data_IF_461509880453
#
_entry.id   IF_461509880453
#
_cell.length_a   1.000
_cell.length_b   1.000
_cell.length_c   1.000
_cell.angle_alpha   90.00
_cell.angle_beta   90.00
_cell.angle_gamma   90.00
#
_symmetry.space_group_name_H-M   'P 1'
#
loop_
_entity.id
_entity.type
_entity.pdbx_description
1 polymer ?
#
# COMPACT_ATOMS: atom_id res chain seq x y z
N UNK A 1 -13.12 -41.33 40.83
CA UNK A 1 -14.49 -40.44 40.06
C UNK A 1 -14.08 -39.43 39.83
N UNK A 2 -14.30 -38.88 41.09
CA UNK A 2 -14.55 -37.02 41.06
C UNK A 2 -13.09 -36.23 40.23
N UNK A 3 -11.71 -37.17 39.94
CA UNK A 3 -10.55 -36.79 39.59
C UNK A 3 -11.15 -36.75 37.72
N UNK A 4 -11.92 -37.60 37.69
CA UNK A 4 -11.85 -37.96 36.07
C UNK A 4 -13.04 -37.21 35.82
N UNK A 5 -14.12 -37.13 37.03
CA UNK A 5 -14.96 -35.98 36.19
C UNK A 5 -14.52 -34.42 36.14
N UNK A 6 -13.77 -33.84 36.97
CA UNK A 6 -13.28 -32.54 37.31
C UNK A 6 -12.30 -32.44 35.63
N UNK A 7 -11.42 -33.41 35.15
CA UNK A 7 -10.78 -33.29 34.18
C UNK A 7 -11.97 -33.56 33.09
N UNK A 8 -13.04 -34.56 32.41
CA UNK A 8 -14.10 -34.51 31.61
C UNK A 8 -14.08 -32.68 31.84
N UNK A 9 -14.94 -32.57 32.88
CA UNK A 9 -15.49 -30.62 32.82
C UNK A 9 -14.29 -30.16 31.88
N UNK A 10 -13.06 -30.10 32.02
CA UNK A 10 -12.09 -29.13 31.76
C UNK A 10 -11.86 -29.33 30.58
N UNK A 11 -11.85 -30.54 29.90
CA UNK A 11 -11.73 -30.85 28.60
C UNK A 11 -13.07 -30.52 27.36
N UNK A 12 -14.53 -30.77 27.94
CA UNK A 12 -15.21 -29.71 27.17
C UNK A 12 -15.38 -28.51 27.67
N UNK A 13 -14.58 -27.80 28.12
CA UNK A 13 -14.82 -26.31 28.41
C UNK A 13 -13.77 -26.00 27.41
N UNK A 14 -12.58 -26.48 26.70
CA UNK A 14 -11.80 -26.37 26.46
C UNK A 14 -12.33 -26.43 25.27
N UNK A 15 -12.55 -27.88 24.72
CA UNK A 15 -13.27 -27.78 23.34
C UNK A 15 -14.53 -26.84 22.70
N UNK A 16 -15.02 -26.58 23.99
CA UNK A 16 -15.93 -25.34 23.62
C UNK A 16 -15.34 -24.17 23.42
N UNK A 17 -13.96 -23.50 23.96
CA UNK A 17 -13.34 -22.51 23.77
C UNK A 17 -12.74 -22.68 22.26
N UNK A 18 -12.38 -23.86 21.78
CA UNK A 18 -11.97 -24.26 20.64
C UNK A 18 -12.93 -23.87 19.60
N UNK A 19 -14.01 -24.35 19.47
CA UNK A 19 -15.03 -23.97 18.98
C UNK A 19 -15.01 -22.28 18.70
N UNK A 20 -15.20 -21.80 19.85
CA UNK A 20 -15.42 -20.42 19.33
C UNK A 20 -14.35 -19.47 18.61
N UNK A 21 -13.15 -20.17 19.03
CA UNK A 21 -11.80 -19.55 18.39
C UNK A 21 -11.82 -20.23 16.91
N UNK A 22 -11.95 -21.15 16.54
CA UNK A 22 -12.19 -21.47 15.11
C UNK A 22 -13.21 -20.83 14.34
N UNK A 23 -14.71 -20.54 14.69
CA UNK A 23 -15.59 -20.09 14.54
C UNK A 23 -15.28 -18.24 13.89
N UNK A 24 -14.38 -17.84 15.11
CA UNK A 24 -14.78 -16.43 15.39
C UNK A 24 -13.28 -16.08 13.91
N UNK A 25 -11.95 -17.02 14.08
CA UNK A 25 -11.09 -17.33 13.02
C UNK A 25 -11.80 -17.12 11.60
N UNK A 26 -12.53 -18.28 11.64
CA UNK A 26 -12.82 -18.45 9.59
C UNK A 26 -14.19 -17.36 9.45
N UNK A 27 -14.63 -16.45 10.66
CA UNK A 27 -15.69 -15.60 10.03
C UNK A 27 -14.43 -14.26 9.79
N UNK A 28 -13.57 -14.14 10.30
CA UNK A 28 -12.53 -12.64 10.34
C UNK A 28 -11.73 -13.18 8.88
N UNK A 29 -11.44 -14.64 8.30
CA UNK A 29 -10.63 -14.78 7.41
C UNK A 29 -12.26 -14.39 6.06
N UNK A 30 -13.26 -14.99 6.20
CA UNK A 30 -14.09 -14.58 5.05
C UNK A 30 -14.83 -13.68 5.00
N UNK A 31 -14.74 -12.57 6.24
CA UNK A 31 -14.71 -10.93 5.96
C UNK A 31 -13.88 -10.36 5.19
N UNK A 32 -12.46 -11.00 5.56
CA UNK A 32 -11.14 -10.30 4.80
C UNK A 32 -10.86 -10.30 3.13
N UNK A 33 -11.45 -11.68 3.04
CA UNK A 33 -11.49 -12.46 1.65
C UNK A 33 -12.61 -11.50 1.09
N UNK A 34 -14.12 -11.57 1.30
CA UNK A 34 -14.89 -10.54 1.00
C UNK A 34 -14.45 -9.18 0.50
N UNK A 35 -13.85 -8.78 1.48
CA UNK A 35 -13.29 -7.24 1.42
C UNK A 35 -11.93 -7.10 0.70
N UNK A 36 -11.25 -8.09 0.35
CA UNK A 36 -10.21 -7.96 -0.37
C UNK A 36 -10.56 -8.06 -1.92
N UNK A 37 -11.33 -8.85 -2.22
CA UNK A 37 -12.27 -9.28 -3.52
C UNK A 37 -12.98 -7.87 -3.96
N UNK A 38 -13.70 -7.06 -2.71
CA UNK A 38 -14.52 -5.75 -3.27
C UNK A 38 -13.80 -4.94 -3.81
N UNK A 39 -12.41 -4.86 -3.06
CA UNK A 39 -11.48 -3.56 -3.28
C UNK A 39 -10.14 -3.70 -4.03
N UNK A 40 -9.87 -4.82 -4.50
CA UNK A 40 -8.84 -5.45 -5.46
C UNK A 40 -9.18 -4.69 -7.06
N UNK A 41 -10.08 -5.01 -7.51
CA UNK A 41 -10.18 -4.02 -8.77
C UNK A 41 -10.39 -2.42 -8.50
N UNK A 42 -10.11 -1.48 -7.54
CA UNK A 42 -10.27 -0.37 -7.03
C UNK A 42 -8.72 -0.43 -7.40
N UNK A 43 -7.62 -1.08 -6.57
CA UNK A 43 -6.34 -0.95 -6.33
C UNK A 43 -5.76 -1.27 -7.55
N UNK A 44 -5.98 -2.28 -8.09
CA UNK A 44 -5.53 -2.65 -9.57
C UNK A 44 -5.54 -1.30 -10.57
N UNK A 45 -6.52 -0.95 -10.69
CA UNK A 45 -6.96 0.57 -11.53
C UNK A 45 -5.96 1.83 -10.80
N UNK A 46 -5.97 2.22 -9.95
CA UNK A 46 -4.97 3.02 -9.35
C UNK A 46 -3.49 2.90 -9.28
N UNK A 47 -3.20 1.61 -8.96
CA UNK A 47 -1.69 1.41 -8.75
C UNK A 47 -1.26 1.12 -10.55
N UNK A 48 -2.01 0.81 -11.57
CA UNK A 48 -1.95 0.29 -12.68
C UNK A 48 -1.91 2.04 -13.12
N UNK A 49 -2.58 2.79 -12.86
CA UNK A 49 -2.65 4.21 -13.93
C UNK A 49 -1.65 5.17 -12.82
N UNK A 50 -1.26 4.48 -11.77
CA UNK A 50 0.35 5.40 -11.00
C UNK A 50 1.43 5.02 -11.81
N UNK A 51 1.26 3.72 -11.76
CA UNK A 51 2.82 3.00 -12.69
C UNK A 51 3.10 3.30 -13.74
N UNK A 52 2.62 3.56 -14.73
CA UNK A 52 2.04 4.00 -16.16
C UNK A 52 2.56 5.28 -16.22
N UNK A 53 1.77 6.71 -15.51
CA UNK A 53 2.50 7.97 -15.37
C UNK A 53 4.21 7.71 -14.35
N UNK A 54 4.27 6.76 -13.29
CA UNK A 54 6.23 7.36 -13.13
C UNK A 54 7.23 6.54 -13.81
N UNK A 55 6.28 5.75 -14.89
CA UNK A 55 7.53 4.57 -15.71
C UNK A 55 7.43 5.19 -17.41
N UNK A 56 7.10 6.31 -17.26
CA UNK A 56 6.50 7.13 -18.94
C UNK A 56 5.79 5.83 -19.68
N UNK A 57 5.06 4.95 -19.46
CA UNK A 57 4.40 3.89 -20.11
C UNK A 57 5.43 2.87 -20.06
N UNK A 58 6.07 2.69 -19.49
CA UNK A 58 7.19 1.03 -19.81
C UNK A 58 6.27 0.32 -18.90
N UNK A 59 5.54 0.12 -17.64
CA UNK A 59 4.51 -0.65 -17.15
C UNK A 59 3.37 -0.45 -17.09
N UNK A 60 2.59 -1.21 -17.48
CA UNK A 60 1.15 0.02 -17.74
C UNK A 60 -0.42 -0.98 -17.23
N UNK A 61 0.31 -2.39 -16.49
CA UNK A 61 -0.38 -2.98 -15.84
C UNK A 61 -0.29 -3.97 -14.79
N UNK A 62 -0.56 -4.15 -13.20
CA UNK A 62 -0.37 -4.24 -12.96
C UNK A 62 -1.68 -4.87 -11.90
N UNK A 63 -1.43 -6.51 -11.62
CA UNK A 63 -2.16 -7.20 -10.83
C UNK A 63 -2.47 -7.36 -9.90
N UNK A 64 -3.33 -7.59 -8.44
CA UNK A 64 -3.59 -7.63 -7.35
C UNK A 64 -4.09 -8.86 -7.01
N UNK A 65 -3.63 -9.86 -6.11
CA UNK A 65 -4.25 -11.27 -5.85
C UNK A 65 -5.43 -10.56 -4.81
N UNK A 66 -6.44 -11.14 -4.79
CA UNK A 66 -7.59 -10.65 -4.49
C UNK A 66 -7.79 -11.52 -2.98
N UNK A 67 -7.16 -12.30 -3.21
CA UNK A 67 -6.67 -13.22 -1.60
C UNK A 67 -5.74 -13.12 -0.70
N UNK A 68 -4.77 -12.71 -1.09
CA UNK A 68 -3.25 -12.10 -0.45
C UNK A 68 -2.85 -11.25 -0.65
N UNK A 69 -3.28 -10.00 -1.53
CA UNK A 69 -3.07 -8.65 -2.13
C UNK A 69 -1.64 -8.77 -2.44
N UNK A 70 -1.09 -9.97 -3.43
CA UNK A 70 0.36 -9.80 -3.47
C UNK A 70 0.67 -9.16 -5.23
N UNK A 71 1.77 -8.06 -5.42
CA UNK A 71 1.51 -7.40 -6.73
C UNK A 71 2.40 -8.20 -7.62
N UNK A 72 1.58 -8.40 -8.83
CA UNK A 72 1.89 -8.78 -9.94
C UNK A 72 1.98 -7.34 -11.33
N UNK A 73 3.52 -7.47 -11.95
CA UNK A 73 3.91 -6.84 -13.12
C UNK A 73 3.41 -7.45 -14.49
N UNK A 74 2.75 -7.12 -15.16
CA UNK A 74 2.92 -7.38 -16.67
C UNK A 74 4.35 -6.73 -17.55
N UNK A 75 5.07 -7.57 -17.66
CA UNK A 75 6.41 -7.34 -18.04
C UNK A 75 5.81 -6.90 -19.74
N UNK A 76 6.80 -5.45 -19.90
CA UNK A 76 6.33 -5.15 -21.29
C UNK A 76 7.03 -5.71 -22.57
N UNK A 77 8.32 -6.95 -22.59
CA UNK A 77 8.56 -7.04 -22.82
C UNK A 77 8.22 -8.85 -23.96
N UNK A 78 7.84 -9.53 -22.50
CA UNK A 78 7.15 -10.65 -22.71
C UNK A 78 5.91 -10.72 -22.66
N UNK A 79 5.12 -9.78 -21.92
CA UNK A 79 3.93 -9.68 -21.47
C UNK A 79 3.24 -10.69 -20.60
N UNK A 80 4.14 -11.17 -19.95
CA UNK A 80 4.23 -11.89 -18.85
C UNK A 80 3.85 -11.54 -17.41
N UNK A 81 3.07 -12.27 -16.34
CA UNK A 81 3.01 -11.77 -15.03
C UNK A 81 4.31 -12.10 -14.24
N UNK A 82 4.83 -11.08 -13.60
CA UNK A 82 6.23 -10.91 -12.91
C UNK A 82 5.75 -11.00 -11.63
N UNK A 83 5.91 -11.38 -10.47
CA UNK A 83 5.63 -11.04 -9.11
C UNK A 83 6.61 -10.04 -8.55
N UNK A 84 6.05 -9.15 -7.89
CA UNK A 84 6.57 -8.25 -7.26
C UNK A 84 8.03 -8.34 -6.89
N UNK A 85 8.32 -9.51 -6.44
CA UNK A 85 9.16 -9.95 -5.31
C UNK A 85 10.46 -10.82 -6.41
N UNK A 86 10.31 -10.24 -7.98
CA UNK A 86 11.66 -10.94 -8.78
C UNK A 86 12.21 -9.66 -9.66
N UNK A 87 11.02 -8.27 -9.25
CA UNK A 87 11.56 -6.92 -9.77
C UNK A 87 12.49 -6.49 -9.42
N UNK A 88 13.26 -4.97 -10.09
CA UNK A 88 14.20 -4.22 -9.12
C UNK A 88 13.83 -4.04 -8.29
N UNK A 89 14.45 -3.64 -7.20
CA UNK A 89 14.28 -2.91 -5.91
C UNK A 89 13.56 -1.57 -6.26
N UNK A 90 14.15 -0.86 -6.88
CA UNK A 90 13.52 0.30 -7.38
C UNK A 90 11.97 0.45 -7.72
N UNK A 91 11.71 -0.92 -8.43
CA UNK A 91 10.61 -0.98 -9.24
C UNK A 91 9.62 -1.76 -8.34
N UNK A 92 9.42 -2.63 -7.56
CA UNK A 92 9.15 -2.61 -5.96
C UNK A 92 8.81 -2.02 -5.42
N UNK A 93 10.15 -0.68 -4.72
CA UNK A 93 9.42 0.13 -3.97
C UNK A 93 8.80 1.33 -4.66
N UNK A 94 8.57 1.28 -5.70
CA UNK A 94 7.13 1.84 -6.58
C UNK A 94 5.99 1.85 -6.26
N UNK A 95 6.15 0.28 -6.80
CA UNK A 95 4.98 -0.52 -6.90
C UNK A 95 3.92 -0.77 -4.98
N UNK A 96 5.04 -0.57 -4.54
CA UNK A 96 4.49 -0.77 -2.67
C UNK A 96 3.71 0.82 -2.70
N UNK A 97 4.46 1.67 -2.83
CA UNK A 97 4.55 3.64 -2.22
C UNK A 97 3.04 3.45 -3.19
N UNK A 98 2.60 3.12 -4.89
CA UNK A 98 1.80 3.73 -5.03
C UNK A 98 0.39 2.80 -4.54
N UNK A 99 0.68 1.56 -4.16
CA UNK A 99 -0.27 0.46 -3.39
C UNK A 99 -0.74 1.12 -1.80
N UNK A 100 0.16 1.89 -1.03
CA UNK A 100 -0.06 2.26 -0.11
C UNK A 100 -0.60 3.63 -0.09
N UNK A 101 -0.56 4.26 -1.44
CA UNK A 101 -1.30 5.64 -2.01
C UNK A 101 -2.50 5.50 -2.16
N UNK A 102 -2.60 4.49 -2.73
CA UNK A 102 -4.57 3.58 -3.36
C UNK A 102 -5.01 3.47 -2.25
N UNK A 103 -4.62 2.93 -1.34
CA UNK A 103 -5.46 1.97 0.11
C UNK A 103 -5.83 3.46 0.50
N UNK A 104 -4.94 4.61 0.79
CA UNK A 104 -5.11 5.54 1.45
C UNK A 104 -6.25 6.24 1.03
N UNK A 105 -5.87 6.30 -0.46
CA UNK A 105 -7.20 7.09 -1.05
C UNK A 105 -8.40 6.44 -1.04
N UNK A 106 -8.53 4.84 -0.97
CA UNK A 106 -9.77 4.37 -0.91
C UNK A 106 -10.18 4.69 0.46
N UNK A 107 -9.34 4.49 1.24
CA UNK A 107 -9.71 4.29 3.01
C UNK A 107 -10.58 5.50 2.84
N UNK A 108 -9.85 7.00 2.24
CA UNK A 108 -10.44 8.29 2.23
C UNK A 108 -11.90 8.81 1.45
N UNK A 109 -12.63 7.91 0.84
CA UNK A 109 -13.65 7.70 0.18
C UNK A 109 -14.74 7.69 1.35
N UNK A 110 -14.54 7.08 2.47
CA UNK A 110 -15.46 6.95 3.79
C UNK A 110 -15.28 8.17 4.09
N UNK A 111 -15.04 9.20 4.34
CA UNK A 111 -15.42 10.38 5.13
C UNK A 111 -14.24 11.44 5.22
N UNK A 112 -12.85 10.88 6.16
CA UNK A 112 -11.88 11.70 6.55
C UNK A 112 -10.79 11.50 5.38
N UNK A 113 -10.23 12.68 5.21
CA UNK A 113 -9.28 12.39 4.22
C UNK A 113 -7.78 12.15 5.23
N UNK A 114 -7.02 10.67 5.16
CA UNK A 114 -5.98 10.47 5.65
C UNK A 114 -4.93 11.34 5.02
N UNK A 115 -4.20 11.69 6.47
CA UNK A 115 -2.79 11.92 5.38
C UNK A 115 -1.59 11.13 5.46
N UNK A 116 -0.64 11.80 4.38
CA UNK A 116 0.46 10.33 3.85
C UNK A 116 1.83 11.09 5.13
N UNK A 117 2.13 10.50 5.83
CA UNK A 117 3.56 10.27 6.55
C UNK A 117 4.45 9.24 5.56
N UNK A 118 5.56 9.69 4.75
CA UNK A 118 6.45 9.43 3.92
C UNK A 118 7.85 9.39 4.43
N UNK A 119 8.53 8.56 5.25
CA UNK A 119 9.99 8.73 5.68
C UNK A 119 10.85 8.32 5.07
N UNK A 120 11.56 8.62 4.38
CA UNK A 120 12.78 8.24 3.35
C UNK A 120 12.12 7.21 2.21
N UNK A 121 10.82 7.46 1.40
CA UNK A 121 10.21 6.79 0.35
C UNK A 121 10.94 6.52 -0.53
N UNK A 122 12.26 7.28 -0.95
CA UNK A 122 12.55 7.61 -2.31
C UNK A 122 13.89 7.04 -2.67
N UNK A 123 14.24 6.13 -1.93
CA UNK A 123 15.64 5.99 -1.54
C UNK A 123 16.18 5.18 -2.98
N UNK A 124 15.66 4.34 -3.64
CA UNK A 124 16.22 3.75 -4.84
C UNK A 124 15.58 3.92 -6.40
N UNK A 125 15.35 5.69 -5.98
CA UNK A 125 14.18 6.36 -7.31
C UNK A 125 15.41 6.31 -8.27
N UNK A 126 15.57 5.80 -9.68
CA UNK A 126 16.14 6.94 -10.48
C UNK A 126 15.46 8.11 -10.60
N UNK A 127 16.43 9.39 -11.23
CA UNK A 127 16.07 10.25 -11.07
C UNK A 127 14.57 11.08 -11.85
N UNK A 128 14.68 10.13 -13.36
CA UNK A 128 13.48 9.88 -14.10
C UNK A 128 12.16 9.45 -13.54
N UNK A 129 12.44 8.28 -12.54
CA UNK A 129 10.93 8.09 -11.66
C UNK A 129 10.77 8.89 -10.51
N UNK A 130 11.78 9.77 -10.05
CA UNK A 130 11.43 10.57 -8.76
C UNK A 130 11.07 11.59 -9.15
N UNK A 131 11.27 12.42 -10.12
CA UNK A 131 10.56 13.59 -10.86
C UNK A 131 9.34 12.97 -10.97
N UNK A 132 9.01 12.24 -11.57
CA UNK A 132 7.07 11.74 -11.71
C UNK A 132 6.42 10.92 -10.67
N UNK A 133 7.29 10.88 -10.12
CA UNK A 133 6.68 10.48 -8.32
C UNK A 133 6.75 11.63 -7.99
N UNK A 134 6.98 12.77 -7.87
CA UNK A 134 6.98 14.05 -6.97
C UNK A 134 5.88 14.72 -7.52
N UNK A 135 5.78 14.50 -8.82
CA UNK A 135 4.60 15.19 -9.40
C UNK A 135 3.48 14.41 -9.54
N UNK A 136 3.28 13.22 -9.57
CA UNK A 136 1.83 12.83 -8.62
C UNK A 136 1.70 13.06 -7.63
N UNK A 137 2.80 12.81 -6.53
CA UNK A 137 2.58 13.40 -4.73
C UNK A 137 1.81 14.52 -5.24
N UNK A 138 2.31 15.58 -5.55
CA UNK A 138 2.07 17.27 -5.66
C UNK A 138 0.54 16.86 -6.11
N UNK A 139 -0.11 16.48 -7.17
CA UNK A 139 -1.24 16.45 -7.70
C UNK A 139 -1.91 15.55 -6.59
N UNK A 140 -2.00 14.62 -5.60
CA UNK A 140 -2.43 13.91 -4.21
C UNK A 140 -2.50 14.93 -3.33
N UNK A 141 -1.92 16.11 -3.41
CA UNK A 141 -2.13 16.61 -2.23
C UNK A 141 -2.91 17.69 -2.47
N UNK A 142 -3.59 17.67 -3.09
CA UNK A 142 -4.68 18.45 -3.70
C UNK A 142 -5.96 17.84 -2.23
N UNK A 143 -6.00 16.73 -2.27
CA UNK A 143 -6.99 15.61 -1.67
C UNK A 143 -6.20 15.32 -0.65
N UNK A 144 -5.16 14.87 0.10
CA UNK A 144 -4.74 14.31 1.17
C UNK A 144 -3.11 15.59 1.60
N UNK A 145 -3.30 15.80 3.32
CA UNK A 145 -2.14 16.68 3.51
C UNK A 145 -0.78 15.35 3.10
N UNK A 146 0.15 16.03 2.72
CA UNK A 146 1.70 15.01 2.51
C UNK A 146 2.46 15.31 3.35
N UNK A 147 3.51 14.46 4.49
CA UNK A 147 4.10 15.27 5.33
C UNK A 147 5.84 14.14 4.67
N UNK A 148 6.37 15.09 4.17
CA UNK A 148 7.68 14.12 3.55
C UNK A 148 9.23 14.25 4.45
N UNK A 149 9.42 13.70 4.99
CA UNK A 149 10.70 13.32 5.42
C UNK A 149 11.90 12.86 4.93
N UNK A 150 13.02 13.52 4.42
CA UNK A 150 13.67 12.67 3.40
C UNK A 150 15.43 13.60 3.75
N UNK A 151 16.21 13.23 3.74
CA UNK A 151 17.79 13.80 4.03
C UNK A 151 18.01 13.84 2.24
N UNK A 152 17.25 13.63 1.22
CA UNK A 152 17.54 13.83 -0.09
C UNK A 152 17.87 15.26 -0.60
N UNK A 153 18.56 15.82 -1.62
CA UNK A 153 18.58 17.05 -1.54
C UNK A 153 17.85 17.67 -3.35
N UNK A 154 17.49 16.64 -3.79
CA UNK A 154 16.25 16.15 -4.66
C UNK A 154 15.13 17.25 -4.45
N UNK A 155 15.31 16.05 -3.04
CA UNK A 155 13.40 16.32 -2.34
C UNK A 155 13.80 17.98 -1.71
N UNK A 156 14.57 18.38 -1.05
CA UNK A 156 14.85 19.73 -0.75
C UNK A 156 14.40 20.55 -1.73
N UNK A 157 15.30 20.92 -3.49
CA UNK A 157 15.26 21.24 -4.13
C UNK A 157 13.35 21.54 -4.98
N UNK A 158 13.00 20.40 -4.88
CA UNK A 158 12.00 20.57 -5.23
C UNK A 158 10.57 20.56 -4.54
N UNK A 159 10.85 20.72 -3.24
CA UNK A 159 9.63 21.06 -1.81
C UNK A 159 10.62 22.71 -1.50
N UNK A 160 11.37 23.50 -2.03
CA UNK A 160 11.71 24.40 -2.60
C UNK A 160 10.64 25.28 -3.29
N UNK A 161 10.77 24.73 -4.53
CA UNK A 161 10.52 25.44 -5.60
C UNK A 161 8.79 25.36 -5.30
N UNK A 162 8.11 24.36 -4.95
CA UNK A 162 6.46 24.06 -4.25
C UNK A 162 6.06 25.12 -3.05
N UNK A 163 7.06 25.33 -2.48
CA UNK A 163 7.05 26.79 -1.21
C UNK A 163 7.63 28.33 -2.01
N UNK A 164 8.05 28.27 -3.19
CA UNK A 164 7.79 29.57 -4.04
C UNK A 164 6.56 29.76 -4.44
N UNK A 165 6.08 28.58 -4.62
CA UNK A 165 4.44 28.91 -5.41
C UNK A 165 3.24 28.53 -4.40
N UNK A 166 3.96 28.93 -3.54
CA UNK A 166 2.57 28.33 -2.11
C UNK A 166 2.06 27.19 -1.98
N UNK A 167 2.34 26.01 -2.86
CA UNK A 167 1.98 24.91 -2.46
C UNK A 167 2.27 23.82 -1.68
N UNK A 168 3.79 24.13 -0.82
CA UNK A 168 4.36 23.85 0.47
C UNK A 168 5.27 24.36 1.39
N UNK A 169 5.13 23.84 2.40
CA UNK A 169 6.00 24.47 3.33
C UNK A 169 7.65 23.81 3.72
N UNK A 170 8.78 24.51 3.42
CA UNK A 170 9.96 23.61 3.97
C UNK A 170 10.99 23.91 5.38
N UNK A 171 10.19 22.79 6.01
CA UNK A 171 11.38 22.88 7.63
C UNK A 171 12.32 22.35 7.45
N UNK A 172 13.52 22.73 7.27
CA UNK A 172 14.80 22.42 7.70
C UNK A 172 15.65 22.15 9.18
N UNK A 173 15.46 20.76 9.46
CA UNK A 173 15.96 20.49 10.08
C UNK A 173 16.80 20.50 10.57
N UNK A 174 17.33 20.59 12.17
CA UNK A 174 18.41 21.00 13.05
C UNK A 174 19.71 19.90 12.45
#
# INVERSE_FOLDING_TARGET
EEEIAEVEMEVRRLLQFRRALECARDTIKQVAETYHRDIAPHLNQAVSEGINHITQGRYREVRIDPTTLSLKLVLPETKTLEASEYLSLGTQEQLYLLLRIAIARLLSESGEKIPLILDDPFVHFDHLRLEQMLNFLTEISAEHQILIFSKEREILRWGEQLEKSGKATVFKLP
#
